data_IF_034416255994
#
_entry.id   IF_034416255994
#
_cell.length_a   1.000
_cell.length_b   1.000
_cell.length_c   1.000
_cell.angle_alpha   90.00
_cell.angle_beta   90.00
_cell.angle_gamma   90.00
#
_symmetry.space_group_name_H-M   'P 1'
#
loop_
_entity.id
_entity.type
_entity.pdbx_description
1 polymer ?
#
# COMPACT_ATOMS: atom_id res chain seq x y z
N UNK A 1 25.83 -15.80 -16.61
CA UNK A 1 25.79 -14.71 -16.78
C UNK A 1 26.93 -13.85 -15.71
N UNK A 2 27.51 -13.38 -15.36
CA UNK A 2 28.55 -12.72 -14.58
C UNK A 2 28.20 -11.29 -14.36
N UNK A 3 27.56 -10.65 -12.96
CA UNK A 3 27.31 -9.69 -12.81
C UNK A 3 28.80 -8.47 -13.34
N UNK A 4 28.20 -6.69 -13.26
CA UNK A 4 29.35 -6.20 -13.47
C UNK A 4 29.29 -5.45 -12.03
N UNK A 5 30.86 -5.20 -12.03
CA UNK A 5 31.90 -4.29 -11.24
C UNK A 5 30.69 -3.28 -10.88
N UNK A 6 30.36 -2.22 -11.70
CA UNK A 6 29.09 -1.35 -11.74
C UNK A 6 28.01 -1.33 -11.13
N UNK A 7 27.45 -2.51 -11.31
CA UNK A 7 26.21 -3.43 -10.50
C UNK A 7 26.27 -3.53 -9.23
N UNK A 8 27.51 -4.24 -8.63
CA UNK A 8 27.50 -4.27 -7.07
C UNK A 8 27.71 -3.01 -6.87
N UNK A 9 28.80 -2.05 -7.10
CA UNK A 9 28.61 -0.48 -6.35
C UNK A 9 27.51 0.32 -6.44
N UNK A 10 26.76 -0.19 -7.24
CA UNK A 10 24.91 0.66 -7.44
C UNK A 10 24.46 -0.34 -5.79
N UNK A 11 24.51 -1.16 -5.32
CA UNK A 11 24.08 -2.35 -3.97
C UNK A 11 22.53 -3.00 -4.54
N UNK A 12 23.19 -3.87 -4.24
CA UNK A 12 22.62 -4.76 -5.05
C UNK A 12 21.08 -5.13 -4.34
N UNK A 13 19.87 -5.30 -4.45
CA UNK A 13 18.39 -5.52 -3.97
C UNK A 13 18.85 -6.89 -3.11
N UNK A 14 18.28 -6.73 -1.44
CA UNK A 14 18.16 -7.92 -0.59
C UNK A 14 19.38 -8.58 -0.99
N UNK A 15 20.56 -7.87 -0.98
CA UNK A 15 21.85 -8.11 -0.46
C UNK A 15 22.10 -8.02 0.88
N UNK A 16 21.72 -7.27 1.76
CA UNK A 16 21.54 -7.11 3.22
C UNK A 16 20.67 -7.76 4.01
N UNK A 17 19.60 -8.72 3.30
CA UNK A 17 18.70 -9.57 4.04
C UNK A 17 19.08 -10.76 4.40
N UNK A 18 19.13 -11.47 5.81
CA UNK A 18 19.49 -12.46 6.34
C UNK A 18 18.83 -14.00 5.66
N UNK A 19 17.36 -13.84 5.03
CA UNK A 19 16.64 -14.00 4.48
C UNK A 19 15.39 -14.00 3.56
N UNK A 20 16.73 -13.01 2.94
CA UNK A 20 16.48 -13.31 1.34
C UNK A 20 16.16 -14.37 0.49
N UNK A 21 15.25 -14.98 -0.01
CA UNK A 21 14.59 -16.36 -0.75
C UNK A 21 13.51 -16.95 0.11
N UNK A 22 13.78 -17.10 1.46
CA UNK A 22 12.86 -17.78 2.11
C UNK A 22 12.17 -17.49 3.21
N UNK A 23 11.92 -16.01 3.17
CA UNK A 23 11.13 -15.16 3.99
C UNK A 23 11.46 -13.71 4.59
N UNK A 24 12.55 -13.45 3.40
CA UNK A 24 13.17 -12.17 3.27
C UNK A 24 12.62 -10.75 3.21
N UNK A 25 12.44 -9.73 3.49
CA UNK A 25 11.78 -8.32 3.24
C UNK A 25 11.53 -8.61 1.40
N UNK A 26 10.27 -8.62 1.43
CA UNK A 26 9.75 -8.80 -0.11
C UNK A 26 10.33 -7.14 -0.90
N UNK A 27 11.00 -7.44 -2.05
CA UNK A 27 11.27 -5.97 -2.94
C UNK A 27 10.43 -4.93 -2.87
N UNK A 28 10.97 -3.61 -2.17
CA UNK A 28 10.25 -2.65 -1.52
C UNK A 28 8.82 -2.64 -2.51
N UNK A 29 8.63 -2.80 -3.58
CA UNK A 29 7.65 -2.98 -5.18
C UNK A 29 6.29 -3.57 -4.33
N UNK A 30 6.66 -4.98 -3.47
CA UNK A 30 5.81 -5.86 -2.94
C UNK A 30 4.88 -4.60 -2.04
N UNK A 31 5.62 -4.03 -1.44
CA UNK A 31 4.91 -3.71 -0.25
C UNK A 31 3.70 -2.54 -0.32
N UNK A 32 4.65 -1.68 -1.40
CA UNK A 32 3.70 -0.51 -2.22
C UNK A 32 2.56 -1.02 -3.22
N UNK A 33 2.91 -2.40 -3.90
CA UNK A 33 1.26 -2.98 -4.04
C UNK A 33 0.45 -3.67 -3.43
N UNK A 34 1.15 -3.85 -2.28
CA UNK A 34 0.37 -4.53 -1.27
C UNK A 34 -0.22 -2.99 -0.71
N UNK A 35 -0.02 -2.25 -0.19
CA UNK A 35 -0.54 -0.93 0.34
C UNK A 35 -2.07 -0.49 -0.22
N UNK A 36 -1.52 0.03 -2.00
CA UNK A 36 -2.65 -0.28 -3.26
C UNK A 36 -3.68 -0.75 -2.65
N UNK A 37 -3.25 -2.30 -2.75
CA UNK A 37 -4.52 -3.19 -2.76
C UNK A 37 -5.32 -3.27 -1.41
N UNK A 38 -5.22 -3.29 -0.24
CA UNK A 38 -5.34 -2.81 1.54
C UNK A 38 -5.91 -1.35 0.85
N UNK A 39 -5.50 -0.52 0.94
CA UNK A 39 -6.16 0.89 1.05
C UNK A 39 -7.82 0.68 0.04
N UNK A 40 -7.52 0.13 -1.19
CA UNK A 40 -8.66 0.35 -1.90
C UNK A 40 -9.60 -0.69 -1.67
N UNK A 41 -9.54 -1.99 -0.52
CA UNK A 41 -10.01 -2.80 -0.51
C UNK A 41 -10.98 -2.21 0.30
N UNK A 42 -10.05 -1.90 1.51
CA UNK A 42 -10.72 -1.03 2.97
C UNK A 42 -11.77 -0.29 2.21
N UNK A 43 -11.50 0.79 1.41
CA UNK A 43 -12.28 2.01 0.83
C UNK A 43 -13.77 1.14 0.21
N UNK A 44 -13.47 0.01 -0.48
CA UNK A 44 -14.53 -0.11 -0.72
C UNK A 44 -15.79 -0.63 0.28
N UNK A 45 -14.88 -1.42 1.11
CA UNK A 45 -15.61 -1.99 2.54
C UNK A 45 -16.48 -1.14 3.44
N UNK A 46 -15.58 0.31 3.35
CA UNK A 46 -15.97 1.68 4.21
C UNK A 46 -17.06 1.67 3.36
N UNK A 47 -17.12 2.00 1.55
CA UNK A 47 -18.39 2.87 1.24
C UNK A 47 -19.48 1.74 1.10
N UNK A 48 -19.23 0.56 0.76
CA UNK A 48 -19.86 -1.06 1.36
C UNK A 48 -21.06 -0.68 2.51
N UNK A 49 -20.12 -0.90 3.49
CA UNK A 49 -20.89 -0.82 4.91
C UNK A 49 -21.60 0.59 5.44
N UNK A 50 -20.80 1.77 4.39
CA UNK A 50 -21.61 2.94 4.67
C UNK A 50 -22.92 3.01 3.86
N UNK A 51 -23.39 2.58 3.29
CA UNK A 51 -24.57 2.65 2.75
C UNK A 51 -25.34 1.42 2.90
N UNK A 52 -24.99 0.38 3.53
CA UNK A 52 -25.83 -0.07 4.47
C UNK A 52 -26.49 0.59 6.01
N UNK A 53 -25.48 1.42 6.55
CA UNK A 53 -25.38 1.99 7.47
C UNK A 53 -26.48 3.48 7.51
N UNK A 54 -26.60 3.67 6.28
CA UNK A 54 -27.70 4.92 6.03
C UNK A 54 -29.29 4.51 5.74
N UNK A 55 -28.94 2.98 5.05
CA UNK A 55 -29.99 2.00 4.86
C UNK A 55 -30.96 1.95 6.49
N UNK A 56 -29.72 1.32 7.15
CA UNK A 56 -30.10 1.05 8.72
C UNK A 56 -30.56 2.51 9.55
N UNK A 57 -30.53 3.75 9.25
CA UNK A 57 -30.35 4.63 10.01
C UNK A 57 -29.58 5.20 11.36
N UNK A 58 -28.47 4.20 11.13
CA UNK A 58 -27.20 4.31 12.22
C UNK A 58 -25.97 5.38 11.81
N UNK A 59 -26.49 6.44 12.36
CA UNK A 59 -26.00 7.85 12.32
C UNK A 59 -24.33 7.67 12.74
N UNK A 60 -23.66 7.26 13.79
CA UNK A 60 -22.31 7.04 14.20
C UNK A 60 -21.87 6.53 13.03
N UNK A 61 -22.27 5.08 12.72
CA UNK A 61 -21.78 4.33 11.75
C UNK A 61 -21.29 4.87 10.17
N UNK A 62 -22.15 5.81 9.69
CA UNK A 62 -22.41 6.86 8.89
C UNK A 62 -20.87 7.53 8.93
N UNK A 63 -20.83 8.24 9.74
CA UNK A 63 -19.80 9.34 10.27
C UNK A 63 -18.52 8.23 10.42
N UNK A 64 -18.76 6.96 11.01
CA UNK A 64 -17.06 6.30 11.48
C UNK A 64 -16.82 6.25 9.93
N UNK A 65 -17.82 5.46 9.42
CA UNK A 65 -17.45 4.85 8.08
C UNK A 65 -16.82 5.77 6.92
N UNK A 66 -17.68 7.15 6.74
CA UNK A 66 -17.10 8.39 6.10
C UNK A 66 -15.72 8.59 6.77
N UNK A 67 -15.54 8.85 7.71
CA UNK A 67 -14.23 9.00 8.32
C UNK A 67 -12.86 8.34 7.91
N UNK A 68 -13.23 6.86 7.88
CA UNK A 68 -12.28 5.98 7.70
C UNK A 68 -11.91 6.25 5.95
N UNK A 69 -13.12 6.17 5.58
CA UNK A 69 -12.68 6.33 3.85
C UNK A 69 -12.18 7.59 3.43
N UNK A 70 -12.16 8.83 4.16
CA UNK A 70 -11.31 9.93 3.69
C UNK A 70 -9.72 9.49 3.32
N UNK A 71 -9.26 8.47 4.93
CA UNK A 71 -8.24 8.20 6.01
C UNK A 71 -7.91 7.12 4.22
N UNK A 72 -8.69 6.62 3.80
CA UNK A 72 -8.15 5.48 2.70
C UNK A 72 -7.74 6.18 1.45
N UNK A 73 -8.90 7.27 0.95
CA UNK A 73 -8.48 8.00 0.05
C UNK A 73 -7.35 8.97 0.10
N UNK A 74 -6.94 9.53 1.18
CA UNK A 74 -5.41 10.20 1.46
C UNK A 74 -4.58 8.96 1.23
N UNK A 75 -4.42 8.05 2.42
CA UNK A 75 -3.11 7.24 1.99
C UNK A 75 -3.12 6.53 0.39
N UNK A 76 -4.23 6.26 -0.53
CA UNK A 76 -3.98 5.91 -1.85
C UNK A 76 -3.49 7.10 -2.31
N UNK A 77 -3.81 8.43 -2.38
CA UNK A 77 -3.12 9.35 -2.98
C UNK A 77 -1.82 9.74 -2.85
N UNK A 78 -1.92 9.77 -1.36
CA UNK A 78 -0.08 9.68 -0.85
C UNK A 78 1.00 8.31 -1.79
N UNK A 79 0.29 7.22 -1.40
CA UNK A 79 1.10 6.11 -2.44
C UNK A 79 1.29 6.82 -4.10
N UNK A 80 0.40 7.03 -4.87
CA UNK A 80 0.41 7.25 -6.09
C UNK A 80 0.91 8.42 -6.12
N UNK A 81 0.73 9.58 -5.32
CA UNK A 81 1.84 10.64 -5.65
C UNK A 81 3.60 10.56 -4.98
N UNK A 82 3.56 9.70 -4.01
CA UNK A 82 4.93 8.48 -3.90
C UNK A 82 5.56 8.55 -5.23
N UNK A 83 4.55 6.93 -6.21
CA UNK A 83 4.82 6.96 -7.05
C UNK A 83 5.00 7.34 -8.33
N UNK A 84 4.77 8.62 -8.41
CA UNK A 84 4.48 9.54 -9.60
C UNK A 84 5.86 10.35 -9.67
N UNK A 85 6.44 10.44 -8.03
CA UNK A 85 8.11 11.06 -8.08
C UNK A 85 9.23 10.79 -8.40
N UNK A 86 8.96 9.30 -8.87
CA UNK A 86 9.74 8.37 -8.83
C UNK A 86 10.99 7.90 -7.50
N UNK A 87 10.76 7.86 -6.39
CA UNK A 87 11.25 7.19 -5.93
C UNK A 87 11.49 5.68 -5.55
N UNK A 88 12.19 4.94 -5.73
CA UNK A 88 12.39 3.80 -6.45
C UNK A 88 11.45 3.40 -4.68
N UNK A 89 10.56 2.61 -4.84
CA UNK A 89 10.26 1.23 -3.74
C UNK A 89 11.70 0.45 -3.24
#
# INVERSE_FOLDING_TARGET
MKRTRAEYERGLPDYHDPLGGIGGAAPAYSALTLRIVLASVALLMCIAAGALFVVLNVLWGIILLSALAVVCIVDLAWVIHRKRRGEPG
#
